data_IF_213819016226
#
_entry.id   IF_213819016226
#
_cell.length_a   1.000
_cell.length_b   1.000
_cell.length_c   1.000
_cell.angle_alpha   90.00
_cell.angle_beta   90.00
_cell.angle_gamma   90.00
#
_symmetry.space_group_name_H-M   'P 1'
#
loop_
_entity.id
_entity.type
_entity.pdbx_description
1 polymer ?
#
# COMPACT_ATOMS: atom_id res chain seq x y z
N UNK A 1 8.30 -25.42 -26.12
CA UNK A 1 7.28 -25.52 -25.60
C UNK A 1 6.53 -24.12 -25.61
N UNK A 2 4.71 -24.13 -25.70
CA UNK A 2 4.73 -23.21 -25.82
C UNK A 2 4.40 -22.38 -24.22
N UNK A 3 4.60 -21.47 -24.10
CA UNK A 3 4.19 -20.90 -22.48
C UNK A 3 3.61 -19.60 -22.44
N UNK A 4 3.13 -19.95 -20.89
CA UNK A 4 1.90 -18.40 -20.66
C UNK A 4 3.15 -17.33 -19.91
N UNK A 5 3.12 -16.03 -20.40
CA UNK A 5 3.59 -15.64 -19.86
C UNK A 5 2.20 -14.39 -19.14
N UNK A 6 2.92 -14.00 -17.78
CA UNK A 6 2.11 -13.13 -16.65
C UNK A 6 3.34 -12.18 -16.49
N UNK A 7 3.24 -10.73 -16.98
CA UNK A 7 3.87 -9.56 -17.02
C UNK A 7 3.09 -8.64 -15.82
N UNK A 8 3.41 -8.33 -14.96
CA UNK A 8 2.74 -7.42 -13.32
C UNK A 8 3.91 -6.28 -12.98
N UNK A 9 3.12 -6.15 -12.57
CA UNK A 9 3.82 -4.99 -11.51
C UNK A 9 3.39 -5.00 -9.78
N UNK A 10 4.02 -4.86 -8.92
CA UNK A 10 4.21 -4.78 -7.16
C UNK A 10 2.86 -3.09 -7.32
N UNK A 11 3.67 -2.09 -7.74
CA UNK A 11 2.98 -1.00 -7.58
C UNK A 11 3.40 0.19 -8.60
N UNK A 12 2.53 1.39 -9.05
CA UNK A 12 3.25 2.38 -9.40
C UNK A 12 4.06 3.40 -8.89
N UNK A 13 4.44 4.36 -9.23
CA UNK A 13 5.59 5.51 -8.69
C UNK A 13 4.61 6.67 -8.34
N UNK A 14 5.16 7.69 -7.51
CA UNK A 14 4.33 8.99 -7.31
C UNK A 14 5.42 9.68 -7.27
N UNK A 15 5.38 11.67 -7.91
CA UNK A 15 6.79 12.67 -7.54
C UNK A 15 6.68 13.16 -6.67
N UNK A 16 7.89 13.04 -5.29
CA UNK A 16 7.64 14.15 -4.00
C UNK A 16 8.57 15.26 -3.97
N UNK A 17 8.65 15.52 -3.39
CA UNK A 17 9.44 17.24 -3.31
C UNK A 17 9.98 17.55 -1.67
N UNK A 18 10.63 18.33 -1.54
CA UNK A 18 11.45 19.03 -0.65
C UNK A 18 10.61 19.90 0.04
N UNK A 19 9.35 20.72 -0.78
CA UNK A 19 8.53 21.77 -0.57
C UNK A 19 6.83 20.72 0.27
N UNK A 20 7.15 19.39 -0.26
CA UNK A 20 5.96 18.68 1.09
C UNK A 20 6.14 17.44 1.62
N UNK A 21 6.93 17.78 2.73
CA UNK A 21 7.05 17.00 3.80
C UNK A 21 6.63 17.98 5.35
N UNK A 22 5.59 16.71 5.69
CA UNK A 22 5.61 16.50 7.10
C UNK A 22 6.64 16.30 8.36
N UNK A 23 6.85 16.94 8.92
CA UNK A 23 7.71 16.64 10.32
C UNK A 23 7.09 16.05 11.63
N UNK A 24 7.21 14.70 11.52
CA UNK A 24 6.58 14.11 12.76
C UNK A 24 7.53 14.91 14.01
N UNK A 25 8.31 15.04 14.29
CA UNK A 25 9.43 15.42 14.99
C UNK A 25 9.12 17.44 15.26
N UNK A 26 8.28 17.60 14.41
CA UNK A 26 7.60 19.47 14.37
C UNK A 26 6.36 18.89 15.25
N UNK A 27 5.61 18.06 15.22
CA UNK A 27 4.39 17.75 15.52
C UNK A 27 4.12 17.19 16.97
N UNK A 28 5.23 16.09 17.57
CA UNK A 28 5.51 15.45 19.00
C UNK A 28 6.79 15.28 19.11
N UNK A 29 7.42 15.03 19.80
CA UNK A 29 8.30 14.87 21.11
C UNK A 29 8.92 13.50 20.15
N UNK A 30 10.32 13.42 19.54
CA UNK A 30 10.49 12.13 18.79
C UNK A 30 11.01 10.99 20.17
N UNK A 31 11.19 11.83 21.86
CA UNK A 31 11.09 10.44 22.38
C UNK A 31 10.14 10.25 22.79
N UNK A 32 8.49 10.34 22.73
CA UNK A 32 7.40 9.71 22.86
C UNK A 32 6.80 8.58 21.75
N UNK A 33 8.01 8.12 20.93
CA UNK A 33 7.53 7.33 20.23
C UNK A 33 8.46 6.14 19.64
N UNK A 34 8.35 5.13 18.96
CA UNK A 34 9.24 4.57 17.90
C UNK A 34 8.98 4.10 16.72
N UNK A 35 9.70 5.11 15.82
CA UNK A 35 9.26 5.25 14.11
C UNK A 35 9.45 3.82 14.02
N UNK A 36 8.89 3.50 13.12
CA UNK A 36 8.71 1.71 12.47
C UNK A 36 8.99 2.14 10.41
N UNK A 37 8.38 2.94 10.35
CA UNK A 37 8.46 3.04 9.33
C UNK A 37 7.92 4.52 8.45
N UNK A 38 8.97 5.51 8.43
CA UNK A 38 8.57 6.83 7.47
C UNK A 38 8.86 6.96 5.95
N UNK A 39 8.52 7.86 5.34
CA UNK A 39 8.17 8.42 3.97
C UNK A 39 6.80 8.27 3.49
N UNK A 40 6.16 7.91 2.44
CA UNK A 40 4.52 7.68 1.82
C UNK A 40 3.55 7.87 3.07
N UNK A 41 4.00 6.68 4.11
CA UNK A 41 3.64 7.00 5.88
C UNK A 41 4.37 6.68 6.68
N UNK A 42 3.58 7.07 7.61
CA UNK A 42 4.30 7.05 9.00
C UNK A 42 3.70 5.86 9.67
N UNK A 43 4.39 5.05 9.91
CA UNK A 43 4.08 3.60 10.94
C UNK A 43 4.71 4.29 12.65
N UNK A 44 4.37 4.16 13.55
CA UNK A 44 4.47 3.88 14.81
C UNK A 44 4.47 3.55 16.15
N UNK A 45 5.09 3.11 16.99
CA UNK A 45 4.22 2.79 18.44
C UNK A 45 4.52 3.93 19.43
N UNK A 46 3.79 4.32 20.37
CA UNK A 46 4.23 5.24 21.42
C UNK A 46 5.21 4.68 22.29
N UNK A 47 5.62 5.00 23.51
CA UNK A 47 6.43 5.14 24.00
C UNK A 47 5.55 4.46 25.38
N UNK A 48 5.75 3.31 26.42
CA UNK A 48 5.10 3.58 27.77
C UNK A 48 4.92 4.54 28.31
N UNK A 49 3.27 5.11 28.15
CA UNK A 49 2.91 6.08 29.68
C UNK A 49 3.07 7.45 28.64
N UNK A 50 3.06 7.43 27.01
CA UNK A 50 3.31 8.57 26.19
C UNK A 50 2.08 8.11 25.31
N UNK A 51 1.14 7.23 25.46
CA UNK A 51 -0.11 6.64 24.34
C UNK A 51 -1.11 8.04 24.04
N UNK A 52 -1.68 8.76 25.13
CA UNK A 52 -2.34 9.67 24.65
C UNK A 52 -1.54 11.22 24.18
N UNK A 53 -0.37 10.75 24.60
CA UNK A 53 0.32 12.90 24.12
C UNK A 53 0.50 12.41 22.38
N UNK A 54 0.63 11.30 21.86
CA UNK A 54 0.85 10.67 20.52
C UNK A 54 -0.13 10.49 20.18
N UNK A 55 -1.29 10.12 20.48
CA UNK A 55 -2.83 10.14 19.62
C UNK A 55 -3.57 11.44 20.09
N UNK A 56 -3.33 12.27 20.82
CA UNK A 56 -3.82 14.23 20.73
C UNK A 56 -2.97 14.82 19.82
N UNK A 57 -1.34 14.66 19.47
CA UNK A 57 -0.77 15.22 18.34
C UNK A 57 -1.15 14.34 16.89
N UNK A 58 -2.04 13.18 16.78
CA UNK A 58 -1.73 12.63 15.51
C UNK A 58 -3.40 12.41 15.04
N UNK A 59 -3.69 12.23 15.96
CA UNK A 59 -5.48 11.27 15.62
C UNK A 59 -6.44 12.65 15.69
N UNK A 60 -6.08 13.47 14.87
CA UNK A 60 -6.60 14.88 14.52
C UNK A 60 -6.68 15.25 12.65
N UNK A 61 -7.64 15.96 12.44
CA UNK A 61 -7.19 16.45 11.07
C UNK A 61 -6.01 16.77 11.03
N UNK A 62 -5.06 16.61 9.53
CA UNK A 62 -4.04 17.31 9.62
C UNK A 62 -3.82 17.76 7.85
N UNK A 63 -3.21 18.86 7.58
CA UNK A 63 -2.87 19.26 6.25
C UNK A 63 -2.44 17.86 5.81
N UNK A 64 -3.01 17.17 4.02
CA UNK A 64 -1.95 16.61 3.53
C UNK A 64 -1.54 15.33 4.30
N UNK A 65 -1.59 15.15 5.52
CA UNK A 65 -2.17 13.66 5.88
C UNK A 65 -3.57 12.86 7.06
N UNK A 66 -3.59 11.53 6.77
CA UNK A 66 -4.79 11.21 7.45
C UNK A 66 -4.57 10.38 8.65
N UNK A 67 -4.48 10.40 9.67
CA UNK A 67 -3.59 9.33 11.03
C UNK A 67 -5.05 8.28 11.18
N UNK A 68 -4.62 7.08 11.82
CA UNK A 68 -5.53 6.35 12.44
C UNK A 68 -4.91 5.50 13.61
N UNK A 69 -5.66 4.87 14.75
CA UNK A 69 -5.47 3.54 15.40
C UNK A 69 -4.99 2.64 14.19
N UNK A 70 -4.51 1.44 14.29
CA UNK A 70 -4.37 0.52 13.56
C UNK A 70 -5.61 -0.15 13.43
N UNK A 71 -6.65 -0.34 14.41
CA UNK A 71 -7.84 -1.02 14.63
C UNK A 71 -9.12 0.27 13.81
N UNK A 72 -8.61 1.13 14.00
CA UNK A 72 -9.37 2.24 13.23
C UNK A 72 -9.80 2.42 11.57
N UNK A 73 -8.31 2.17 10.82
CA UNK A 73 -7.96 1.82 9.73
C UNK A 73 -9.24 1.70 8.46
N UNK A 74 -9.79 2.48 7.44
CA UNK A 74 -10.27 1.51 6.32
C UNK A 74 -10.42 0.29 6.35
N UNK A 75 -11.57 -0.23 6.29
CA UNK A 75 -11.72 -1.68 6.06
C UNK A 75 -11.00 -2.40 4.52
N UNK A 76 -11.56 -1.06 3.76
CA UNK A 76 -11.26 -1.77 2.04
C UNK A 76 -9.39 -1.70 2.44
N UNK A 77 -8.36 -0.93 3.07
CA UNK A 77 -6.87 -1.84 2.90
C UNK A 77 -6.89 -3.43 3.38
N UNK A 78 -7.35 -4.05 4.12
CA UNK A 78 -7.22 -5.48 4.60
C UNK A 78 -6.07 -5.24 5.57
N UNK A 79 -5.63 -3.70 6.46
CA UNK A 79 -4.85 -3.97 7.33
C UNK A 79 -5.31 -3.49 8.60
N UNK A 80 -4.35 -3.66 9.25
CA UNK A 80 -4.80 -3.33 10.96
C UNK A 80 -4.90 -4.11 11.89
N UNK A 81 -5.49 -5.06 11.43
CA UNK A 81 -5.54 -6.74 12.47
C UNK A 81 -4.65 -7.62 13.37
N UNK A 82 -3.14 -7.23 12.04
CA UNK A 82 -2.02 -7.97 12.59
C UNK A 82 -1.35 -7.62 13.51
N UNK A 83 -0.23 -8.16 14.07
CA UNK A 83 0.02 -7.71 15.32
C UNK A 83 1.65 -7.18 14.72
N UNK A 84 2.34 -7.80 13.83
CA UNK A 84 2.73 -6.34 13.20
C UNK A 84 2.73 -5.01 12.97
N UNK A 85 1.08 -4.85 13.24
CA UNK A 85 0.95 -3.52 12.63
C UNK A 85 1.09 -2.79 13.58
N UNK A 86 1.50 -1.57 13.73
CA UNK A 86 2.44 -0.67 14.57
C UNK A 86 0.64 -0.06 15.43
N UNK A 87 0.81 0.58 16.71
CA UNK A 87 -0.33 1.27 17.32
C UNK A 87 -1.00 2.21 16.17
N UNK A 88 -0.15 3.35 15.60
CA UNK A 88 -0.76 4.06 14.93
C UNK A 88 -0.36 4.52 13.22
N UNK A 89 -1.04 4.43 12.26
CA UNK A 89 -0.78 4.72 11.31
C UNK A 89 -1.26 5.83 10.48
N UNK A 90 -0.47 6.49 9.79
CA UNK A 90 -0.86 8.08 9.47
C UNK A 90 -0.13 8.05 8.07
N UNK A 91 -1.05 8.43 6.84
CA UNK A 91 -0.90 7.80 5.23
C UNK A 91 -0.91 9.16 4.85
N UNK A 92 0.26 10.06 4.14
CA UNK A 92 0.42 11.06 3.31
C UNK A 92 -0.77 10.85 2.31
N UNK A 93 -0.89 12.27 2.10
CA UNK A 93 -1.36 12.66 0.67
C UNK A 93 -0.75 12.29 -0.73
N UNK A 94 -0.89 11.73 -1.75
CA UNK A 94 0.06 11.13 -3.06
C UNK A 94 1.11 12.24 -3.03
N UNK A 95 2.11 12.08 -3.02
CA UNK A 95 3.21 13.07 -3.31
C UNK A 95 3.93 13.71 -2.42
N UNK A 96 3.06 13.89 -0.83
CA UNK A 96 3.86 14.24 0.42
C UNK A 96 4.54 13.31 1.01
N UNK A 97 5.62 13.98 1.66
CA UNK A 97 5.69 12.43 2.73
C UNK A 97 5.94 13.15 4.02
N UNK A 98 5.65 12.01 5.11
CA UNK A 98 5.51 12.36 6.56
C UNK A 98 7.29 11.73 7.00
N UNK A 99 7.88 12.35 7.10
CA UNK A 99 9.37 11.68 7.86
C UNK A 99 9.22 12.01 9.36
N UNK A 100 9.91 11.12 10.07
CA UNK A 100 10.28 10.96 11.79
C UNK A 100 11.04 11.92 12.11
N UNK A 101 11.93 12.35 11.33
CA UNK A 101 13.52 13.75 11.49
C UNK A 101 13.66 14.08 10.39
N UNK A 102 14.56 15.13 10.49
CA UNK A 102 15.29 15.39 9.48
C UNK A 102 15.34 14.96 7.66
N UNK A 103 15.34 15.21 7.17
CA UNK A 103 15.59 14.21 6.27
C UNK A 103 17.34 14.26 5.94
N UNK A 104 17.78 12.89 5.79
CA UNK A 104 18.93 12.60 5.38
C UNK A 104 19.62 12.64 4.29
N UNK A 105 18.25 12.69 2.88
CA UNK A 105 18.59 12.90 1.66
C UNK A 105 17.60 14.01 0.91
N UNK A 106 17.62 13.98 -0.23
CA UNK A 106 16.80 14.98 -0.58
C UNK A 106 15.06 14.23 -0.86
N UNK A 107 14.18 14.84 -0.53
CA UNK A 107 12.83 14.36 -0.39
C UNK A 107 12.53 14.76 -2.20
N UNK A 108 12.72 15.68 -3.26
CA UNK A 108 12.74 15.43 -3.95
C UNK A 108 12.87 14.33 -4.68
N UNK A 109 12.00 13.42 -5.69
CA UNK A 109 12.31 12.24 -6.70
C UNK A 109 11.65 11.09 -6.75
N UNK A 110 10.97 10.16 -6.45
CA UNK A 110 9.62 9.17 -6.35
C UNK A 110 9.49 8.18 -5.09
N UNK A 111 8.18 8.31 -5.18
CA UNK A 111 8.41 7.15 -3.97
C UNK A 111 6.95 6.42 -4.36
N UNK A 112 6.02 5.26 -3.44
CA UNK A 112 5.16 4.64 -3.61
C UNK A 112 4.95 4.33 -2.26
N UNK A 113 3.36 3.36 -2.01
CA UNK A 113 2.81 3.23 -0.81
C UNK A 113 1.84 4.03 -0.24
N UNK A 114 1.20 5.03 -0.75
CA UNK A 114 -0.03 5.63 -0.63
C UNK A 114 -1.38 5.35 -0.99
N UNK A 115 -2.08 5.43 -0.98
CA UNK A 115 -3.62 4.65 -1.42
C UNK A 115 -3.81 3.77 -2.31
N UNK A 116 -3.75 2.38 -2.39
CA UNK A 116 -3.66 1.81 -3.57
C UNK A 116 -4.86 2.14 -4.15
N UNK A 117 -6.02 2.66 -3.87
CA UNK A 117 -7.09 3.20 -5.43
C UNK A 117 -6.27 4.58 -5.70
N UNK A 118 -5.06 5.31 -5.52
CA UNK A 118 -4.92 6.09 -6.46
C UNK A 118 -4.64 6.07 -7.86
N UNK A 119 -4.68 6.63 -8.53
CA UNK A 119 -4.07 6.45 -9.81
C UNK A 119 -2.62 6.13 -9.85
N UNK A 120 -1.78 6.82 -9.57
CA UNK A 120 -0.22 6.61 -9.49
C UNK A 120 -0.06 5.53 -8.67
N UNK A 121 -0.59 4.82 -7.78
CA UNK A 121 -0.19 3.50 -7.52
C UNK A 121 -0.67 2.17 -8.08
N UNK A 122 -1.65 2.10 -9.23
CA UNK A 122 -1.88 0.97 -9.95
C UNK A 122 -0.56 0.38 -10.57
N UNK A 123 -0.83 -0.84 -10.51
CA UNK A 123 0.06 -1.44 -11.09
C UNK A 123 -0.07 -2.12 -12.75
N UNK A 124 1.02 -2.45 -13.28
CA UNK A 124 0.59 -2.87 -14.52
C UNK A 124 -0.05 -4.88 -14.53
N UNK A 125 -0.62 -4.63 -15.64
CA UNK A 125 -0.71 -6.66 -15.92
C UNK A 125 -1.00 -6.79 -17.11
N UNK A 126 -0.36 -7.60 -17.40
CA UNK A 126 -0.38 -8.52 -19.32
C UNK A 126 -0.30 -9.67 -18.94
N UNK A 127 -1.05 -10.57 -19.70
CA UNK A 127 -0.98 -11.86 -19.47
C UNK A 127 -1.37 -12.35 -21.29
N UNK A 128 -0.22 -13.44 -21.57
CA UNK A 128 -0.30 -13.76 -23.16
C UNK A 128 0.36 -15.43 -23.35
N UNK A 129 -0.12 -16.09 -24.08
CA UNK A 129 -0.40 -17.77 -24.21
C UNK A 129 -1.37 -18.28 -24.48
N UNK A 130 -1.29 -19.51 -24.56
CA UNK A 130 -1.85 -20.54 -24.94
C UNK A 130 -3.09 -20.75 -23.97
N UNK A 131 -2.94 -20.42 -22.69
CA UNK A 131 -3.93 -20.65 -21.66
C UNK A 131 -4.67 -18.70 -22.01
N UNK A 132 -4.79 -17.82 -22.69
CA UNK A 132 -5.03 -16.66 -22.57
C UNK A 132 -5.72 -16.26 -23.85
N UNK A 133 -7.30 -15.33 -23.75
CA UNK A 133 -7.51 -14.94 -24.56
C UNK A 133 -6.71 -13.80 -25.60
N UNK A 134 -7.15 -13.17 -26.38
CA UNK A 134 -6.39 -12.15 -27.05
C UNK A 134 -7.10 -10.88 -27.54
N UNK A 135 -6.24 -10.28 -27.22
CA UNK A 135 -7.55 -9.05 -27.60
C UNK A 135 -8.44 -8.59 -26.40
N UNK A 136 -8.10 -9.15 -25.12
CA UNK A 136 -8.99 -8.73 -23.97
C UNK A 136 -8.51 -7.74 -23.42
N UNK A 137 -9.67 -6.54 -22.88
CA UNK A 137 -8.99 -5.78 -21.93
C UNK A 137 -9.94 -5.91 -21.14
N UNK A 138 -9.10 -6.11 -19.68
CA UNK A 138 -10.14 -6.47 -18.47
C UNK A 138 -10.39 -5.32 -17.49
N UNK A 139 -11.04 -4.80 -17.05
CA UNK A 139 -11.49 -3.63 -15.87
C UNK A 139 -10.72 -3.55 -14.77
N UNK A 140 -10.09 -2.79 -13.80
CA UNK A 140 -9.27 -2.58 -12.78
C UNK A 140 -9.94 -3.91 -11.71
N UNK A 141 -8.80 -4.33 -11.46
CA UNK A 141 -9.00 -5.58 -10.26
C UNK A 141 -7.75 -5.25 -8.93
N UNK A 142 -8.11 -6.48 -8.05
CA UNK A 142 -7.13 -5.97 -7.04
C UNK A 142 -5.78 -7.80 -7.34
N UNK A 143 -5.07 -6.91 -7.06
CA UNK A 143 -3.66 -8.53 -7.87
C UNK A 143 -3.93 -9.76 -6.88
N UNK A 144 -4.42 -9.42 -5.73
CA UNK A 144 -5.11 -10.81 -5.14
C UNK A 144 -5.54 -11.90 -5.75
N UNK A 145 -6.05 -11.18 -6.71
CA UNK A 145 -6.68 -12.33 -8.04
C UNK A 145 -5.62 -13.02 -8.61
N UNK A 146 -4.22 -12.61 -8.80
CA UNK A 146 -3.14 -13.44 -9.54
C UNK A 146 -3.06 -14.78 -8.77
N UNK A 147 -3.24 -14.92 -7.82
CA UNK A 147 -3.16 -16.12 -7.25
C UNK A 147 -3.85 -16.83 -7.90
N UNK A 148 -4.96 -17.16 -7.72
CA UNK A 148 -6.23 -18.26 -8.32
C UNK A 148 -5.71 -18.34 -9.71
N UNK A 149 -5.53 -17.22 -10.30
CA UNK A 149 -5.40 -17.35 -11.86
C UNK A 149 -4.23 -18.37 -12.35
N UNK A 150 -2.99 -17.97 -11.81
CA UNK A 150 -1.86 -18.85 -11.91
C UNK A 150 -2.25 -20.21 -11.50
N UNK A 151 -2.90 -20.54 -10.52
CA UNK A 151 -3.39 -22.12 -9.80
C UNK A 151 -4.13 -22.59 -11.08
N UNK A 152 -4.88 -22.36 -11.52
CA UNK A 152 -5.90 -22.11 -12.66
C UNK A 152 -4.80 -22.76 -13.99
N UNK A 153 -4.04 -21.84 -14.41
CA UNK A 153 -3.06 -22.32 -15.70
C UNK A 153 -2.57 -23.27 -15.47
N UNK A 154 -2.16 -23.31 -14.26
CA UNK A 154 -0.95 -24.37 -14.10
C UNK A 154 -2.32 -25.86 -13.52
N UNK A 155 -2.99 -26.03 -13.65
CA UNK A 155 -3.92 -26.35 -12.70
C UNK A 155 -3.57 -27.44 -11.76
N UNK A 156 -3.47 -26.48 -10.89
CA UNK A 156 -3.15 -27.20 -9.37
C UNK A 156 -4.38 -26.25 -8.22
N UNK A 157 -4.62 -27.09 -7.57
CA UNK A 157 -5.75 -26.72 -6.62
C UNK A 157 -5.03 -25.70 -5.69
N UNK A 158 -5.63 -24.38 -5.72
CA UNK A 158 -5.53 -23.42 -5.17
C UNK A 158 -5.42 -23.87 -3.20
N UNK A 159 -4.85 -22.98 -2.71
CA UNK A 159 -4.93 -22.86 -1.03
C UNK A 159 -5.89 -22.06 -0.92
N UNK A 160 -6.69 -21.43 0.27
CA UNK A 160 -7.45 -20.43 0.90
C UNK A 160 -6.64 -19.13 0.25
N UNK A 161 -7.22 -18.16 -0.18
CA UNK A 161 -6.86 -17.12 -0.51
C UNK A 161 -7.56 -15.48 -0.16
N UNK A 162 -7.46 -14.35 -0.49
CA UNK A 162 -8.70 -13.27 -0.51
C UNK A 162 -9.08 -13.41 -2.07
N UNK A 163 -8.43 -13.67 -2.97
CA UNK A 163 -8.74 -13.42 -4.51
C UNK A 163 -9.82 -14.91 -5.20
N UNK A 164 -10.28 -14.31 -5.58
CA UNK A 164 -11.90 -14.82 -6.38
C UNK A 164 -11.49 -14.74 -7.98
N UNK A 165 -11.07 -16.31 -7.97
CA UNK A 165 -11.10 -16.60 -9.28
C UNK A 165 -11.93 -16.13 -10.71
N UNK A 166 -13.19 -15.52 -10.41
CA UNK A 166 -14.01 -15.09 -11.00
C UNK A 166 -13.46 -13.87 -11.56
N UNK A 167 -12.66 -12.96 -10.40
CA UNK A 167 -12.22 -11.82 -11.35
C UNK A 167 -11.37 -11.55 -12.80
N UNK A 168 -10.65 -12.54 -12.98
CA UNK A 168 -9.86 -13.10 -14.02
C UNK A 168 -10.35 -13.93 -14.86
N UNK A 169 -10.99 -14.50 -14.56
CA UNK A 169 -11.74 -16.51 -15.47
C UNK A 169 -11.99 -15.16 -16.92
N UNK A 170 -12.32 -14.06 -17.41
CA UNK A 170 -12.48 -13.40 -18.10
C UNK A 170 -11.14 -13.27 -19.36
N UNK A 171 -9.76 -13.42 -18.21
CA UNK A 171 -8.95 -13.35 -19.22
C UNK A 171 -8.48 -14.66 -19.75
N UNK A 172 -9.10 -15.85 -19.45
CA UNK A 172 -8.85 -17.01 -19.93
C UNK A 172 -9.81 -18.25 -20.85
N UNK A 173 -9.22 -18.68 -21.88
CA UNK A 173 -9.67 -19.65 -23.21
C UNK A 173 -10.65 -20.93 -22.49
N UNK A 174 -11.65 -20.73 -22.92
CA UNK A 174 -12.45 -21.96 -22.61
C UNK A 174 -11.50 -23.62 -23.32
#
# INVERSE_FOLDING_TARGET
QPVNFVITSDHGMAATSAERVIRADRLLDPAAFRTISDGAFLSLDPLPGREEEVAAALLRPHPHMQCWRKGDLPERFAYGTHPRVPAIFCLAETGWLILASEPRYSPDGGTHGYDNLDAAMKALFIASGPAFRSGVTLPIFDNVAVYPLLAEVLGVVPQPSDGQAETLAPALRD
#
